data_IF_860868716372
#
_entry.id   IF_860868716372
#
_cell.length_a   1.000
_cell.length_b   1.000
_cell.length_c   1.000
_cell.angle_alpha   90.00
_cell.angle_beta   90.00
_cell.angle_gamma   90.00
#
_symmetry.space_group_name_H-M   'P 1'
#
loop_
_entity.id
_entity.type
_entity.pdbx_description
1 polymer ?
#
# COMPACT_ATOMS: atom_id res chain seq x y z
N UNK A 1 -36.39 -6.03 -8.63
CA UNK A 1 -35.06 -5.88 -9.17
C UNK A 1 -34.36 -4.74 -8.83
N UNK A 2 -34.37 -3.71 -9.95
CA UNK A 2 -33.72 -2.58 -9.90
C UNK A 2 -33.90 -1.41 -8.45
N UNK A 3 -35.04 -1.81 -7.83
CA UNK A 3 -34.98 -1.43 -6.39
C UNK A 3 -34.37 -2.12 -5.16
N UNK A 4 -34.51 -3.24 -5.53
CA UNK A 4 -33.53 -4.23 -4.37
C UNK A 4 -32.02 -4.16 -4.74
N UNK A 5 -31.10 -3.86 -6.03
CA UNK A 5 -30.01 -3.60 -6.35
C UNK A 5 -29.36 -2.52 -5.59
N UNK A 6 -30.57 -1.41 -5.72
CA UNK A 6 -30.04 0.33 -5.21
C UNK A 6 -30.13 -0.12 -3.56
N UNK A 7 -31.18 -0.72 -3.07
CA UNK A 7 -31.00 -0.73 -1.70
C UNK A 7 -30.29 -1.91 -1.12
N UNK A 8 -29.81 -2.56 -1.98
CA UNK A 8 -28.49 -3.48 -1.56
C UNK A 8 -27.38 -2.16 -1.34
N UNK A 9 -26.95 -1.79 -2.76
CA UNK A 9 -25.79 -0.87 -3.00
C UNK A 9 -25.75 0.14 -1.82
N UNK A 10 -27.08 1.22 -1.44
CA UNK A 10 -27.04 2.07 -0.32
C UNK A 10 -26.94 1.41 1.13
N UNK A 11 -27.08 -0.02 1.10
CA UNK A 11 -26.55 -0.81 2.68
C UNK A 11 -25.74 -1.09 2.87
N UNK A 12 -24.95 -1.24 1.57
CA UNK A 12 -22.99 -1.00 1.71
C UNK A 12 -22.70 0.09 1.69
N UNK A 13 -22.92 0.67 0.99
CA UNK A 13 -22.36 2.13 0.98
C UNK A 13 -22.37 3.11 2.87
N UNK A 14 -23.28 2.40 3.15
CA UNK A 14 -23.12 2.93 4.98
C UNK A 14 -22.73 2.14 5.42
N UNK A 15 -22.56 2.99 6.77
CA UNK A 15 -21.24 2.30 7.89
C UNK A 15 -21.65 1.13 8.96
N UNK A 16 -23.32 1.35 8.88
CA UNK A 16 -24.28 -0.02 9.38
C UNK A 16 -23.66 -0.98 8.37
N UNK A 17 -23.63 -1.18 7.21
CA UNK A 17 -23.63 -2.27 6.38
C UNK A 17 -22.19 -2.73 6.39
N UNK A 18 -21.83 -1.84 6.89
CA UNK A 18 -20.10 -2.16 6.96
C UNK A 18 -19.80 -3.15 7.93
N UNK A 19 -20.22 -2.85 9.00
CA UNK A 19 -20.21 -3.35 10.10
C UNK A 19 -21.31 -4.69 10.52
N UNK A 20 -22.00 -4.77 9.90
CA UNK A 20 -22.43 -6.06 9.60
C UNK A 20 -22.18 -6.80 8.39
N UNK A 21 -21.26 -6.61 7.52
CA UNK A 21 -20.68 -7.55 6.59
C UNK A 21 -19.69 -7.78 7.95
N UNK A 22 -18.87 -7.38 8.34
CA UNK A 22 -17.72 -7.54 9.09
C UNK A 22 -18.38 -8.66 9.99
N UNK A 23 -19.09 -8.46 10.56
CA UNK A 23 -19.58 -9.53 11.85
C UNK A 23 -19.98 -11.03 11.19
N UNK A 24 -20.93 -10.81 9.79
CA UNK A 24 -21.13 -11.86 9.04
C UNK A 24 -19.86 -12.84 8.40
N UNK A 25 -18.97 -11.59 8.01
CA UNK A 25 -17.56 -12.04 7.23
C UNK A 25 -16.77 -12.96 8.64
N UNK A 26 -16.39 -12.44 10.06
CA UNK A 26 -15.97 -13.41 10.58
C UNK A 26 -16.70 -14.41 11.52
N UNK A 27 -18.03 -14.40 11.70
CA UNK A 27 -18.74 -15.51 12.13
C UNK A 27 -18.96 -16.98 11.13
N UNK A 28 -19.20 -16.46 9.94
CA UNK A 28 -18.96 -17.40 9.29
C UNK A 28 -17.93 -17.59 7.80
N UNK A 29 -17.83 -16.87 7.23
CA UNK A 29 -16.96 -16.54 5.91
C UNK A 29 -15.28 -17.23 6.35
N UNK A 30 -14.53 -16.05 7.65
CA UNK A 30 -13.42 -16.44 7.95
C UNK A 30 -13.43 -18.27 7.88
N UNK A 31 -14.19 -18.80 8.57
CA UNK A 31 -14.21 -20.58 8.84
C UNK A 31 -14.28 -21.33 7.53
N UNK A 32 -14.84 -20.81 6.21
CA UNK A 32 -14.40 -21.49 5.39
C UNK A 32 -13.21 -22.16 4.82
N UNK A 33 -12.47 -22.99 4.77
CA UNK A 33 -11.19 -23.03 3.95
C UNK A 33 -11.04 -22.34 2.52
N UNK A 34 -9.76 -21.74 2.12
CA UNK A 34 -9.65 -20.75 0.81
C UNK A 34 -9.80 -19.73 0.81
N UNK A 35 -11.26 -19.08 1.95
CA UNK A 35 -11.90 -17.73 1.33
C UNK A 35 -10.97 -16.49 2.04
N UNK A 36 -9.75 -16.95 2.75
CA UNK A 36 -8.85 -16.08 3.02
C UNK A 36 -7.75 -15.85 1.91
N UNK A 37 -7.38 -16.59 1.63
CA UNK A 37 -6.51 -17.18 0.72
C UNK A 37 -6.86 -16.14 -0.96
N UNK A 38 -8.17 -16.28 -0.92
CA UNK A 38 -8.72 -15.73 -2.17
C UNK A 38 -9.30 -13.79 -1.70
N UNK A 39 -9.59 -13.28 -0.82
CA UNK A 39 -9.79 -12.40 0.16
C UNK A 39 -8.61 -11.69 -0.12
N UNK A 40 -7.38 -12.29 0.39
CA UNK A 40 -6.10 -11.48 0.60
C UNK A 40 -5.38 -11.08 -0.97
N UNK A 41 -5.88 -12.34 -1.54
CA UNK A 41 -5.01 -11.84 -3.29
C UNK A 41 -6.15 -10.69 -3.45
N UNK A 42 -7.50 -10.91 -3.54
CA UNK A 42 -8.10 -9.95 -4.13
C UNK A 42 -7.97 -8.55 -3.89
N UNK A 43 -7.50 -8.72 -2.33
CA UNK A 43 -7.32 -7.09 -1.59
C UNK A 43 -5.87 -6.57 -2.34
N UNK A 44 -5.31 -7.38 -2.67
CA UNK A 44 -4.06 -7.09 -3.19
C UNK A 44 -3.76 -6.46 -4.67
N UNK A 45 -4.88 -7.47 -5.38
CA UNK A 45 -5.18 -6.90 -6.84
C UNK A 45 -6.15 -5.43 -6.91
N UNK A 46 -6.85 -5.55 -5.67
CA UNK A 46 -7.74 -3.84 -5.73
C UNK A 46 -7.02 -2.91 -5.54
N UNK A 47 -6.09 -2.54 -5.02
CA UNK A 47 -5.18 -1.27 -4.88
C UNK A 47 -5.76 -0.66 -3.93
N UNK A 48 -6.24 -1.32 -3.11
CA UNK A 48 -7.18 -0.43 -2.42
C UNK A 48 -6.84 -0.47 -0.81
N UNK A 49 -5.49 -0.97 -0.40
CA UNK A 49 -4.68 0.14 0.73
C UNK A 49 -4.20 1.41 -0.46
N UNK A 50 -4.53 2.49 0.21
CA UNK A 50 -3.67 3.43 0.45
C UNK A 50 -2.39 3.12 0.67
N UNK A 51 -1.17 3.47 -0.31
CA UNK A 51 0.08 2.88 -0.07
C UNK A 51 0.52 3.62 1.69
N UNK A 52 0.79 2.43 2.27
CA UNK A 52 1.16 3.72 3.45
C UNK A 52 2.52 4.31 2.95
N UNK A 53 2.88 4.67 1.42
CA UNK A 53 3.90 5.28 0.90
C UNK A 53 3.66 7.25 1.81
N UNK A 54 3.87 7.22 2.77
CA UNK A 54 3.57 8.51 3.45
C UNK A 54 4.32 9.89 3.01
N UNK A 55 5.82 9.40 2.12
CA UNK A 55 6.54 10.44 1.44
C UNK A 55 7.31 9.92 0.34
N UNK A 56 8.12 10.02 -0.97
CA UNK A 56 8.95 9.98 -1.24
C UNK A 56 10.64 10.54 -0.56
N UNK A 57 11.36 9.76 -0.62
CA UNK A 57 12.91 10.19 -0.45
C UNK A 57 13.63 9.38 -1.58
N UNK A 58 15.15 10.28 -1.35
CA UNK A 58 16.19 9.30 -1.88
C UNK A 58 16.94 9.02 -0.80
N UNK A 59 17.43 8.12 -1.18
CA UNK A 59 18.37 6.97 -0.11
C UNK A 59 19.40 6.36 -1.18
N UNK A 60 20.84 6.66 -0.27
CA UNK A 60 22.24 6.44 -0.79
C UNK A 60 22.41 5.18 0.16
N UNK A 61 21.49 3.88 0.11
CA UNK A 61 21.90 2.73 0.30
C UNK A 61 23.51 2.30 1.20
N UNK A 62 24.20 2.26 -0.36
CA UNK A 62 25.68 2.09 -0.24
C UNK A 62 26.57 2.79 0.38
N UNK A 63 26.16 4.33 0.22
CA UNK A 63 27.08 5.16 0.66
C UNK A 63 27.93 5.09 -0.77
N UNK A 64 27.90 5.01 -2.02
CA UNK A 64 28.24 5.03 -3.72
C UNK A 64 28.00 6.56 -3.92
N UNK A 65 27.37 7.56 -3.66
CA UNK A 65 26.56 8.55 -3.82
C UNK A 65 25.88 8.56 -5.26
N UNK A 66 25.29 7.56 -5.75
CA UNK A 66 24.23 7.09 -6.04
C UNK A 66 22.74 7.05 -4.96
N UNK A 67 22.11 7.36 -5.43
CA UNK A 67 20.86 7.37 -5.23
C UNK A 67 19.52 6.63 -5.60
N UNK A 68 18.69 6.50 -4.63
CA UNK A 68 17.76 5.69 -4.96
C UNK A 68 16.53 6.07 -4.87
N UNK A 69 14.95 6.40 -5.59
CA UNK A 69 14.18 6.76 -5.17
C UNK A 69 13.37 5.70 -4.20
N UNK A 70 12.99 5.94 -3.02
CA UNK A 70 12.17 5.43 -2.22
C UNK A 70 11.01 6.11 -1.49
N UNK A 71 9.72 5.08 -0.90
CA UNK A 71 9.02 5.77 -0.21
C UNK A 71 8.63 5.08 1.13
N UNK A 72 8.88 6.01 2.12
CA UNK A 72 8.73 6.05 3.25
C UNK A 72 7.45 4.76 3.94
N UNK A 73 7.61 3.76 4.26
CA UNK A 73 6.17 3.07 4.68
C UNK A 73 5.88 3.23 6.02
N UNK A 74 7.12 3.16 6.86
CA UNK A 74 6.70 3.16 8.84
C UNK A 74 8.12 3.89 9.10
N UNK A 75 7.81 4.03 10.39
CA UNK A 75 8.50 4.51 11.40
C UNK A 75 8.70 4.09 12.60
N UNK A 76 10.07 3.33 13.17
CA UNK A 76 9.87 2.28 14.30
C UNK A 76 10.12 3.03 15.34
N UNK A 77 10.07 2.90 16.84
CA UNK A 77 10.28 3.05 18.14
C UNK A 77 11.69 3.28 18.19
N UNK A 78 12.65 2.57 17.60
CA UNK A 78 13.77 3.09 17.19
C UNK A 78 14.17 4.34 17.05
N UNK A 79 13.59 4.88 16.03
CA UNK A 79 13.94 6.02 15.41
C UNK A 79 14.61 5.67 13.83
N UNK A 80 14.29 4.18 13.75
CA UNK A 80 14.93 3.84 11.81
C UNK A 80 13.58 4.32 11.37
N UNK A 81 13.51 4.32 9.89
CA UNK A 81 12.70 4.41 9.14
C UNK A 81 12.90 3.57 8.31
N UNK A 82 11.73 2.95 7.66
CA UNK A 82 11.40 1.99 6.49
C UNK A 82 11.03 2.73 5.89
N UNK A 83 12.40 2.33 5.06
CA UNK A 83 12.03 3.12 3.27
C UNK A 83 11.84 1.65 2.18
N UNK A 84 11.09 1.57 1.35
CA UNK A 84 10.67 0.59 0.32
C UNK A 84 11.37 1.54 -1.19
N UNK A 85 12.34 0.58 -1.69
CA UNK A 85 12.72 0.66 -2.87
C UNK A 85 12.19 0.13 -3.81
N UNK A 86 11.57 0.26 -4.71
CA UNK A 86 10.87 -0.16 -6.00
C UNK A 86 11.83 -0.68 -6.94
N UNK A 87 11.71 -1.72 -7.35
CA UNK A 87 12.22 -2.15 -9.13
C UNK A 87 11.25 -1.61 -9.89
N UNK A 88 11.76 -0.70 -11.11
CA UNK A 88 10.96 -0.67 -12.27
C UNK A 88 11.38 -2.04 -13.36
N UNK A 89 10.84 -2.93 -14.00
CA UNK A 89 9.50 -1.61 -14.07
C UNK A 89 7.83 -1.87 -13.26
N UNK A 90 7.98 -3.21 -12.62
CA UNK A 90 6.76 -3.82 -11.89
C UNK A 90 7.20 -2.79 -10.04
N UNK A 91 6.26 -2.46 -9.65
CA UNK A 91 6.43 -1.14 -8.25
C UNK A 91 5.90 -1.94 -7.07
N UNK A 92 5.48 -3.39 -7.43
CA UNK A 92 5.04 -4.27 -6.28
C UNK A 92 6.55 -5.07 -5.92
N UNK A 93 7.36 -4.74 -6.68
CA UNK A 93 8.78 -5.53 -6.28
C UNK A 93 9.89 -4.51 -5.93
N UNK A 94 10.45 -5.14 -5.02
CA UNK A 94 11.67 -3.66 -4.87
C UNK A 94 12.81 -4.29 -3.36
N UNK A 95 13.40 -3.83 -2.62
CA UNK A 95 14.13 -3.98 -1.46
C UNK A 95 13.14 -3.33 -0.02
N UNK A 96 13.52 -3.74 0.89
CA UNK A 96 13.10 -2.75 1.91
C UNK A 96 14.35 -2.67 3.09
N UNK A 97 14.63 -1.27 3.34
CA UNK A 97 15.86 -0.92 4.27
C UNK A 97 15.13 -0.32 5.71
N UNK A 98 15.53 -0.35 6.67
CA UNK A 98 15.81 0.69 7.71
C UNK A 98 16.71 1.81 8.12
N UNK A 99 16.46 2.28 7.41
CA UNK A 99 17.61 3.32 7.20
C UNK A 99 17.56 4.54 8.53
N UNK A 100 18.86 5.13 9.15
CA UNK A 100 18.74 6.46 9.94
C UNK A 100 18.25 7.79 9.42
N UNK A 101 17.27 8.73 10.11
CA UNK A 101 17.04 9.84 9.33
C UNK A 101 17.77 10.63 8.79
N UNK A 102 18.91 10.84 8.98
CA UNK A 102 20.17 11.41 8.59
C UNK A 102 20.75 10.83 7.46
N UNK A 103 20.20 9.40 7.18
CA UNK A 103 20.75 8.36 5.42
C UNK A 103 19.74 9.08 4.55
N UNK A 104 18.13 9.68 4.78
CA UNK A 104 17.44 9.98 3.85
C UNK A 104 17.21 10.86 3.62
N UNK A 105 17.02 11.36 1.96
CA UNK A 105 16.47 13.13 1.69
C UNK A 105 15.08 13.20 1.93
N UNK A 106 14.06 13.43 2.21
CA UNK A 106 12.97 14.08 1.71
C UNK A 106 12.88 14.61 0.42
N UNK A 107 12.22 14.29 -0.45
CA UNK A 107 11.41 15.15 -1.75
C UNK A 107 9.69 15.67 -1.60
N UNK A 108 9.75 17.07 -2.21
CA UNK A 108 8.79 17.79 -2.03
C UNK A 108 7.80 17.17 -3.53
N UNK A 109 7.86 15.45 -3.77
CA UNK A 109 7.23 15.30 -4.81
C UNK A 109 6.01 14.32 -4.58
N UNK A 110 4.95 14.84 -5.52
CA UNK A 110 3.80 13.26 -4.77
C UNK A 110 4.31 11.88 -5.38
N UNK A 111 4.01 11.17 -4.32
CA UNK A 111 3.62 10.23 -4.29
C UNK A 111 3.49 9.06 -5.71
N UNK A 112 2.46 9.71 -6.21
CA UNK A 112 2.18 9.46 -7.64
C UNK A 112 2.65 9.00 -8.93
N UNK A 113 3.04 10.75 -8.35
CA UNK A 113 4.32 11.07 -9.65
C UNK A 113 5.49 10.17 -10.06
N UNK A 114 6.38 10.48 -8.26
CA UNK A 114 7.30 9.10 -8.44
C UNK A 114 7.29 7.56 -8.83
N UNK A 115 5.95 7.21 -8.36
CA UNK A 115 5.13 5.31 -8.98
C UNK A 115 5.29 5.92 -10.11
N UNK A 116 4.47 6.93 -11.48
CA UNK A 116 4.40 6.59 -12.26
C UNK A 116 6.13 7.07 -13.20
N UNK A 117 7.29 7.46 -12.69
CA UNK A 117 8.26 7.84 -13.17
C UNK A 117 9.28 5.69 -13.21
N UNK A 118 8.60 5.22 -11.49
CA UNK A 118 9.24 4.03 -11.39
C UNK A 118 8.23 2.97 -12.34
N UNK A 119 7.70 2.91 -13.07
CA UNK A 119 6.63 1.83 -13.99
C UNK A 119 6.80 2.55 -15.18
N UNK A 120 7.20 3.44 -15.54
CA UNK A 120 7.50 4.24 -16.75
C UNK A 120 9.08 4.18 -17.20
N UNK A 121 9.89 3.65 -16.21
CA UNK A 121 11.11 3.42 -16.63
C UNK A 121 11.90 4.51 -16.84
N UNK A 122 11.18 5.63 -15.76
CA UNK A 122 11.58 7.31 -16.07
C UNK A 122 11.03 8.06 -17.70
N UNK A 123 10.15 7.28 -18.02
CA UNK A 123 9.22 8.46 -18.81
C UNK A 123 7.83 9.40 -18.39
#
# INVERSE_FOLDING_TARGET
LLLVCFSVGVIVQTQLGKSIFAWVEKEWLLKLPFYKAIKETVQQFSGSKDMPFSKVVLVDVFNTGTRMTGFVTDKLDSGDVTVFVPTGPNPTNGFIFHLKPDQIQELDSSTEEAMRSVIGIGV
#
